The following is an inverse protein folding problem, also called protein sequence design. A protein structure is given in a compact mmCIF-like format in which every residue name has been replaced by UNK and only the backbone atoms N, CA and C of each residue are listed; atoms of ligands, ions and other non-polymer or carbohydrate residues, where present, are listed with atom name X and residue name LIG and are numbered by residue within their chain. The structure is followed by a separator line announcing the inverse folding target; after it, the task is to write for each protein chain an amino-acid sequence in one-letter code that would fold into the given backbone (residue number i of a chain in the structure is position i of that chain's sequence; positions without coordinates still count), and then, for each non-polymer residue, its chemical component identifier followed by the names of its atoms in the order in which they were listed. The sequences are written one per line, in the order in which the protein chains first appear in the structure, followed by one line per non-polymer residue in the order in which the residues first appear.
data_IF_928448786581
#
_entry.id   IF_928448786581
#
_cell.length_a   1.000
_cell.length_b   1.000
_cell.length_c   1.000
_cell.angle_alpha   90.00
_cell.angle_beta   90.00
_cell.angle_gamma   90.00
#
_symmetry.space_group_name_H-M   'P 1'
#
loop_
_entity.id
_entity.type
_entity.pdbx_description
1 polymer ?
#
# COMPACT_ATOMS: atom_id res chain seq x y z
N UNK A 1 1.10 4.37 17.85
CA UNK A 1 0.56 6.28 17.31
C UNK A 1 -1.36 6.00 17.68
N UNK A 2 -1.69 6.48 18.04
CA UNK A 2 -3.10 6.79 18.00
C UNK A 2 -3.93 6.98 17.37
N UNK A 3 -4.23 6.86 16.75
CA UNK A 3 -5.79 7.08 15.54
C UNK A 3 -6.84 7.72 16.35
N UNK A 4 -7.02 8.77 15.14
CA UNK A 4 -8.41 9.44 15.57
C UNK A 4 -9.56 8.51 15.45
N UNK A 5 -9.94 7.08 14.81
CA UNK A 5 -10.89 6.77 14.18
C UNK A 5 -11.43 7.34 12.83
N UNK A 6 -10.50 7.54 12.02
CA UNK A 6 -10.21 8.02 10.88
C UNK A 6 -11.78 7.18 9.45
N UNK A 7 -12.38 7.87 9.19
CA UNK A 7 -13.40 6.97 7.73
C UNK A 7 -13.14 6.86 6.74
N UNK A 8 -11.81 7.56 6.46
CA UNK A 8 -11.28 7.28 5.17
C UNK A 8 -9.71 7.28 5.28
N UNK A 9 -9.01 6.39 4.59
CA UNK A 9 -7.65 6.40 4.67
C UNK A 9 -6.97 6.07 3.34
N UNK A 10 -5.97 7.04 2.55
CA UNK A 10 -5.38 6.68 1.68
C UNK A 10 -4.26 6.01 2.11
N UNK A 11 -3.66 4.79 1.19
CA UNK A 11 -2.65 4.26 1.20
C UNK A 11 -1.66 4.35 0.38
N UNK A 12 -0.31 3.94 0.35
CA UNK A 12 0.50 4.10 -0.70
C UNK A 12 1.61 3.55 -0.41
N UNK A 13 2.54 2.67 -1.35
CA UNK A 13 4.21 2.46 -0.82
C UNK A 13 5.02 2.93 -2.27
N UNK A 14 6.09 3.44 -1.81
CA UNK A 14 7.38 3.47 -3.08
C UNK A 14 8.72 2.72 -2.64
N UNK A 15 9.05 2.00 -3.65
CA UNK A 15 10.51 1.04 -3.47
C UNK A 15 11.25 1.93 -3.40
N UNK A 16 11.86 1.83 -2.79
CA UNK A 16 13.46 2.30 -2.82
C UNK A 16 14.79 1.24 -2.62
N UNK A 17 15.69 1.49 -2.84
CA UNK A 17 17.27 0.97 -2.86
C UNK A 17 18.03 1.03 -1.86
N UNK A 18 18.10 0.41 -0.66
CA UNK A 18 18.82 0.90 0.42
C UNK A 18 20.24 0.24 0.52
N UNK A 19 21.27 0.65 0.10
CA UNK A 19 22.72 -0.23 0.34
C UNK A 19 22.81 -1.62 -0.42
N UNK A 20 21.74 -1.72 -1.17
CA UNK A 20 21.85 -3.14 -2.48
C UNK A 20 20.72 -3.79 -1.84
N UNK A 21 19.73 -3.62 -1.08
CA UNK A 21 18.62 -3.91 -0.41
C UNK A 21 17.40 -3.20 -0.92
N UNK A 22 15.83 -4.14 -0.59
CA UNK A 22 14.71 -3.10 -1.08
C UNK A 22 14.13 -2.98 0.13
N UNK A 23 13.99 -1.60 0.02
CA UNK A 23 13.55 -1.38 1.11
C UNK A 23 11.75 -0.20 0.68
N UNK A 24 10.79 0.03 1.30
CA UNK A 24 10.48 1.01 1.02
C UNK A 24 9.43 1.90 1.71
N UNK A 25 9.20 2.77 1.51
CA UNK A 25 8.36 4.16 2.23
C UNK A 25 6.76 3.93 1.82
N UNK A 26 6.11 4.04 2.89
CA UNK A 26 4.97 3.67 3.25
C UNK A 26 4.14 5.32 3.51
N UNK A 27 3.19 5.47 3.26
CA UNK A 27 2.49 6.77 3.36
C UNK A 27 0.69 6.64 3.67
N UNK A 28 0.45 6.84 5.01
CA UNK A 28 -0.80 6.72 5.41
C UNK A 28 -1.27 7.67 5.71
N UNK A 29 -2.57 8.26 4.84
CA UNK A 29 -3.33 9.63 4.70
C UNK A 29 -5.05 9.62 4.97
N UNK A 30 -4.82 9.74 6.52
CA UNK A 30 -5.89 9.98 6.83
C UNK A 30 -6.38 11.76 6.37
N UNK A 31 -7.69 12.19 6.89
CA UNK A 31 -7.75 13.96 6.61
C UNK A 31 -7.36 14.63 7.52
N UNK A 32 -6.52 14.24 7.97
CA UNK A 32 -5.87 15.30 9.25
C UNK A 32 -4.71 15.22 9.48
N UNK A 33 -3.86 14.17 8.79
CA UNK A 33 -2.54 13.78 9.06
C UNK A 33 -1.86 13.07 7.71
N UNK A 34 -0.66 12.59 7.88
CA UNK A 34 0.31 12.32 6.71
C UNK A 34 1.12 11.40 7.73
N UNK A 35 1.12 10.19 7.65
CA UNK A 35 1.74 9.06 8.28
C UNK A 35 2.97 8.29 7.61
N UNK A 36 3.88 8.74 7.63
CA UNK A 36 5.36 8.18 6.71
C UNK A 36 5.60 6.67 7.43
N UNK A 37 6.09 5.65 7.04
CA UNK A 37 6.47 4.32 7.49
C UNK A 37 7.96 4.16 6.47
N UNK A 38 8.74 3.77 6.84
CA UNK A 38 10.22 3.21 6.14
C UNK A 38 9.99 1.82 7.00
N UNK A 39 10.05 0.83 5.56
CA UNK A 39 10.02 -0.70 6.31
C UNK A 39 10.59 -1.24 5.27
N UNK A 40 11.72 -2.39 5.46
CA UNK A 40 12.51 -3.17 4.73
C UNK A 40 11.41 -3.99 3.83
N UNK A 41 10.25 -4.25 3.95
CA UNK A 41 8.89 -5.10 3.48
C UNK A 41 7.46 -4.61 2.83
N UNK A 42 7.59 -5.21 1.51
CA UNK A 42 6.43 -4.38 1.08
C UNK A 42 5.05 -5.07 1.56
N UNK A 43 4.90 -5.91 2.88
CA UNK A 43 3.80 -6.61 3.32
C UNK A 43 3.19 -6.16 4.19
N UNK A 44 2.07 -6.61 4.13
CA UNK A 44 0.52 -6.26 4.93
C UNK A 44 1.13 -6.11 6.25
N UNK A 45 2.02 -6.75 6.98
CA UNK A 45 2.57 -6.39 8.46
C UNK A 45 3.04 -5.39 8.50
N UNK A 46 3.33 -4.54 7.51
CA UNK A 46 3.74 -2.72 8.11
C UNK A 46 2.52 -1.71 8.10
N UNK A 47 1.34 -2.75 7.57
CA UNK A 47 -0.28 -1.93 7.57
C UNK A 47 -0.46 -2.28 8.54
N UNK A 48 -0.95 -3.36 9.12
CA UNK A 48 -1.08 -4.03 10.54
C UNK A 48 -0.36 -3.40 11.90
N UNK A 49 0.84 -3.72 11.70
CA UNK A 49 1.48 -2.72 12.55
C UNK A 49 1.23 -1.29 12.68
N UNK A 50 0.95 -0.30 11.73
CA UNK A 50 1.03 0.76 11.40
C UNK A 50 -0.67 1.62 12.17
N UNK A 51 -1.73 0.56 11.72
CA UNK A 51 -3.17 1.09 11.78
C UNK A 51 -3.56 0.64 13.83
N UNK A 52 -2.59 -0.33 13.75
CA UNK A 52 -2.73 -1.27 15.50
C UNK A 52 -4.17 -1.45 15.85
N UNK A 53 -4.99 -2.17 14.47
CA UNK A 53 -6.26 -2.88 15.12
C UNK A 53 -7.04 -1.53 14.32
N UNK A 54 -6.94 -0.50 13.59
CA UNK A 54 -7.60 0.54 13.67
C UNK A 54 -8.20 0.03 11.83
N UNK A 55 -9.41 0.44 11.77
CA UNK A 55 -10.21 -0.40 10.69
C UNK A 55 -11.11 1.22 10.30
N UNK A 56 -10.70 1.67 9.43
CA UNK A 56 -11.50 3.01 8.40
C UNK A 56 -12.29 2.52 7.93
N UNK A 57 -13.61 3.24 7.32
CA UNK A 57 -14.92 2.79 6.82
C UNK A 57 -14.27 2.54 4.99
N UNK A 58 -13.46 3.58 5.23
CA UNK A 58 -13.03 3.10 3.46
C UNK A 58 -10.94 3.06 3.44
N UNK A 59 -10.99 2.00 3.05
CA UNK A 59 -9.49 2.25 2.41
C UNK A 59 -9.32 2.61 1.18
N UNK A 60 -8.58 3.43 0.80
CA UNK A 60 -7.70 3.95 -0.75
C UNK A 60 -7.12 3.31 -0.89
N UNK A 61 -6.80 2.26 -1.50
CA UNK A 61 -5.24 2.26 -2.20
C UNK A 61 -4.95 1.87 -3.95
N UNK A 62 -4.05 1.19 -4.12
CA UNK A 62 -4.27 0.28 -5.33
C UNK A 62 -4.18 -0.91 -4.95
N UNK A 63 -4.75 -1.97 -6.05
CA UNK A 63 -5.00 -3.40 -5.94
C UNK A 63 -4.02 -3.65 -5.42
N UNK A 64 -2.81 -3.77 -5.08
CA UNK A 64 -1.72 -4.59 -4.12
C UNK A 64 -2.31 -5.59 -3.15
N UNK A 65 -1.81 -6.77 -3.09
CA UNK A 65 -2.24 -7.79 -1.85
C UNK A 65 -2.15 -7.61 -0.81
N UNK A 66 -1.37 -6.60 -0.41
CA UNK A 66 -0.73 -6.40 0.47
C UNK A 66 -1.72 -5.17 1.50
N UNK A 67 -2.70 -4.40 0.52
CA UNK A 67 -3.24 -3.55 0.51
C UNK A 67 -4.78 -3.92 0.84
N UNK A 68 -5.03 -4.99 0.45
CA UNK A 68 -6.22 -5.46 0.80
C UNK A 68 -6.57 -5.86 2.09
N UNK A 69 -8.20 -5.49 2.66
CA UNK A 69 -8.97 -5.97 3.74
C UNK A 69 -8.43 -4.78 4.80
N UNK A 70 -8.07 -3.69 4.62
CA UNK A 70 -7.73 -2.78 5.73
C UNK A 70 -9.09 -2.18 6.21
N UNK A 71 -9.54 -1.93 5.35
CA UNK A 71 -11.03 -1.49 6.09
C UNK A 71 -12.24 -2.10 5.64
N UNK A 72 -13.68 -1.58 6.14
CA UNK A 72 -14.58 -1.85 5.50
C UNK A 72 -15.21 -2.18 3.96
N UNK A 73 -14.99 -1.12 3.49
CA UNK A 73 -14.75 -0.89 2.05
C UNK A 73 -13.43 -0.53 1.55
N UNK A 74 -13.12 -1.28 -0.24
CA UNK A 74 -11.96 -0.58 -0.54
C UNK A 74 -12.53 -0.02 -1.60
N UNK A 75 -11.88 1.20 -1.74
CA UNK A 75 -11.56 1.68 -2.77
C UNK A 75 -10.33 1.83 -3.82
N UNK A 76 -10.33 1.16 -4.90
CA UNK A 76 -9.08 1.92 -6.03
C UNK A 76 -9.03 3.29 -5.85
N UNK A 77 -7.48 3.21 -5.51
CA UNK A 77 -7.29 4.93 -5.60
C UNK A 77 -7.07 5.14 -7.81
N UNK A 78 -7.53 6.30 -7.79
CA UNK A 78 -7.76 7.07 -9.12
C UNK A 78 -6.59 7.32 -9.51
N UNK A 79 -5.65 7.90 -9.09
CA UNK A 79 -4.31 8.01 -9.82
C UNK A 79 -3.45 6.72 -9.99
N UNK A 80 -3.69 5.69 -9.26
CA UNK A 80 -3.79 4.14 -10.10
C UNK A 80 -3.87 3.74 -10.91
N UNK A 81 -5.13 4.04 -10.73
CA UNK A 81 -6.14 3.52 -11.89
C UNK A 81 -5.55 4.26 -13.58
N UNK A 82 -5.56 5.69 -13.40
CA UNK A 82 -5.21 6.44 -14.71
C UNK A 82 -4.59 5.96 -15.09
N UNK A 83 -3.07 5.75 -13.91
CA UNK A 83 -1.77 5.52 -14.54
C UNK A 83 -1.78 4.15 -14.85
N UNK A 84 -2.60 3.12 -14.26
CA UNK A 84 -2.49 1.31 -15.05
C UNK A 84 -3.51 1.96 -16.45
N UNK A 85 -4.48 3.01 -16.45
CA UNK A 85 -4.83 3.06 -18.07
C UNK A 85 -3.96 3.21 -18.75
N UNK A 86 -3.03 4.72 -18.80
CA UNK A 86 -2.54 4.87 -19.80
C UNK A 86 -0.98 4.22 -19.96
N UNK A 87 -0.68 3.41 -19.09
CA UNK A 87 0.42 2.60 -19.04
C UNK A 87 -0.62 1.29 -20.13
N UNK A 88 -1.42 0.82 -19.96
CA UNK A 88 -1.91 0.01 -21.03
C UNK A 88 -2.06 0.81 -21.93
N UNK A 89 -2.75 1.79 -22.44
CA UNK A 89 -2.57 2.12 -23.69
C UNK A 89 -0.92 2.87 -24.57
N UNK A 90 0.22 2.85 -24.07
CA UNK A 90 1.23 3.45 -24.46
C UNK A 90 2.13 1.98 -24.88
N UNK A 91 1.20 0.71 -24.13
CA UNK A 91 1.88 -1.18 -24.55
C UNK A 91 2.74 -1.48 -23.13
N UNK A 92 2.90 -0.51 -22.82
CA UNK A 92 4.09 -1.20 -21.64
C UNK A 92 3.66 -2.06 -20.06
N UNK A 93 1.96 -2.39 -20.62
CA UNK A 93 1.52 -2.94 -19.54
C UNK A 93 0.44 -3.70 -20.15
N UNK A 94 0.24 -4.89 -20.23
CA UNK A 94 -0.76 -6.06 -20.41
C UNK A 94 -2.05 -5.39 -20.50
N UNK A 95 -2.79 -5.79 -21.20
CA UNK A 95 -3.99 -5.70 -22.20
C UNK A 95 -4.91 -4.65 -21.52
N UNK A 96 -5.07 -3.74 -22.51
CA UNK A 96 -6.39 -2.24 -22.16
C UNK A 96 -7.43 -3.05 -21.41
N UNK A 97 -8.29 -4.04 -21.64
CA UNK A 97 -9.38 -4.44 -21.22
C UNK A 97 -9.66 -4.27 -19.56
N UNK A 98 -7.97 -4.93 -19.09
CA UNK A 98 -7.81 -4.66 -17.47
C UNK A 98 -8.30 -3.18 -16.54
N UNK A 99 -7.95 -2.14 -17.24
CA UNK A 99 -8.46 -1.02 -17.29
C UNK A 99 -9.91 -0.68 -17.45
N UNK A 100 -10.71 -0.93 -18.13
CA UNK A 100 -12.04 -0.35 -18.92
C UNK A 100 -12.83 -1.45 -18.23
N UNK A 101 -12.41 -2.55 -17.46
CA UNK A 101 -13.25 -3.40 -16.55
C UNK A 101 -12.55 -3.02 -14.97
N UNK A 102 -12.16 -2.32 -14.58
CA UNK A 102 -11.70 -1.45 -13.65
C UNK A 102 -12.53 -0.39 -12.86
N UNK A 103 -12.84 0.20 -13.98
CA UNK A 103 -13.83 1.52 -14.42
C UNK A 103 -15.36 0.71 -13.97
N UNK A 104 -15.94 -0.61 -14.57
CA UNK A 104 -17.04 -0.76 -14.62
C UNK A 104 -17.59 -1.64 -13.10
N UNK A 105 -16.16 -1.66 -12.49
CA UNK A 105 -16.46 -2.57 -11.23
C UNK A 105 -16.77 -1.50 -10.02
N UNK A 106 -15.74 -0.69 -10.49
CA UNK A 106 -15.73 1.05 -9.21
C UNK A 106 -17.22 1.73 -9.16
N UNK A 107 -17.97 1.36 -10.02
CA UNK A 107 -19.21 2.17 -10.35
C UNK A 107 -20.11 0.88 -9.70
N UNK A 108 -20.13 0.10 -9.17
CA UNK A 108 -21.33 -1.00 -8.99
C UNK A 108 -20.91 -2.20 -8.35
N UNK A 109 -21.05 -1.94 -7.13
CA UNK A 109 -21.47 -2.56 -5.80
C UNK A 109 -21.02 -2.83 -4.97
N UNK A 110 -21.41 -2.46 -3.68
CA UNK A 110 -21.47 -2.82 -1.92
C UNK A 110 -21.23 -4.41 -2.24
N UNK A 111 -20.04 -4.67 -1.13
CA UNK A 111 -19.37 -6.13 -1.02
C UNK A 111 -19.83 -7.80 -2.14
N UNK A 112 -18.75 -7.52 -2.70
CA UNK A 112 -17.99 -8.70 -3.39
C UNK A 112 -16.81 -9.42 -2.89
N UNK A 113 -16.71 -10.45 -2.09
CA UNK A 113 -15.45 -11.11 -2.05
C UNK A 113 -14.88 -11.81 -3.08
N UNK A 114 -13.90 -10.96 -3.96
CA UNK A 114 -12.95 -10.93 -4.89
C UNK A 114 -12.19 -11.76 -4.98
N UNK A 115 -12.29 -12.85 -5.32
CA UNK A 115 -11.02 -13.98 -5.60
C UNK A 115 -9.87 -13.91 -6.13
N UNK A 116 -8.79 -13.65 -5.19
CA UNK A 116 -7.57 -13.34 -5.78
C UNK A 116 -7.17 -13.81 -7.26
N UNK A 117 -7.30 -13.15 -8.00
CA UNK A 117 -6.39 -13.57 -9.16
C UNK A 117 -4.86 -13.37 -9.55
N UNK A 118 -4.47 -14.03 -8.77
CA UNK A 118 -2.92 -14.47 -8.27
C UNK A 118 -2.42 -14.41 -9.40
N UNK A 119 -1.53 -13.29 -9.50
CA UNK A 119 -0.44 -13.27 -10.78
C UNK A 119 0.20 -12.09 -10.63
N UNK A 120 1.01 -11.62 -9.78
CA UNK A 120 2.61 -10.61 -10.32
C UNK A 120 2.99 -10.50 -9.00
N UNK A 121 3.83 -11.28 -8.99
CA UNK A 121 4.84 -11.75 -8.05
C UNK A 121 5.62 -11.31 -6.84
N UNK A 122 4.52 -12.35 -5.90
CA UNK A 122 4.67 -12.84 -4.61
C UNK A 122 6.39 -13.53 -3.89
N UNK A 123 6.82 -13.92 -5.53
CA UNK A 123 7.96 -14.84 -4.91
C UNK A 123 9.19 -14.26 -5.01
N UNK A 124 9.97 -13.12 -5.10
CA UNK A 124 11.45 -12.14 -4.60
C UNK A 124 11.08 -11.72 -3.71
N UNK A 125 10.31 -11.78 -2.48
CA UNK A 125 10.47 -11.08 -1.30
C UNK A 125 11.02 -12.10 0.69
N UNK A 126 11.56 -12.80 -0.14
CA UNK A 126 12.41 -13.97 1.16
C UNK A 126 13.87 -13.19 1.44
N UNK A 127 13.95 -12.61 2.47
CA UNK A 127 15.66 -12.56 2.75
C UNK A 127 16.38 -13.48 2.52
N UNK A 128 17.79 -12.97 1.22
CA UNK A 128 18.34 -14.16 1.43
C UNK A 128 18.98 -14.52 2.63
N UNK A 129 19.29 -15.98 2.97
CA UNK A 129 19.72 -16.54 3.94
C UNK A 129 21.13 -15.96 4.20
N UNK A 130 21.56 -15.22 5.21
CA UNK A 130 22.66 -14.65 5.44
C UNK A 130 22.08 -13.07 5.69
N UNK A 131 21.95 -12.38 5.45
CA UNK A 131 21.09 -11.36 5.22
C UNK A 131 21.23 -10.35 6.80
N UNK A 132 22.50 -10.39 6.96
CA UNK A 132 22.40 -9.64 8.78
C UNK A 132 21.14 -8.64 8.91
N UNK A 133 20.36 -8.77 9.81
CA UNK A 133 19.83 -7.31 10.10
C UNK A 133 20.46 -6.56 11.12
N UNK A 134 20.56 -5.51 10.47
CA UNK A 134 21.11 -4.55 11.23
C UNK A 134 19.43 -3.60 12.03
N UNK A 135 19.35 -3.85 12.96
CA UNK A 135 18.39 -3.49 13.74
C UNK A 135 18.84 -1.52 14.26
N UNK A 136 17.72 -0.94 12.81
CA UNK A 136 17.91 0.35 13.06
C UNK A 136 17.07 0.57 13.84
N UNK A 137 17.07 0.81 15.33
CA UNK A 137 15.87 2.06 15.85
C UNK A 137 15.72 2.53 15.79
N UNK A 138 14.92 3.75 14.92
CA UNK A 138 14.90 5.00 14.28
C UNK A 138 14.26 5.22 15.84
N UNK A 139 15.29 5.87 16.42
CA UNK A 139 14.93 6.93 17.99
C UNK A 139 13.68 8.05 17.58
N UNK A 140 12.58 7.30 17.98
CA UNK A 140 11.13 8.45 17.07
C UNK A 140 12.04 9.34 17.97
N UNK A 141 12.22 9.99 19.24
CA UNK A 141 12.51 11.03 20.22
C UNK A 141 13.43 12.29 19.36
N UNK A 142 14.42 12.11 18.55
CA UNK A 142 15.17 12.97 17.69
C UNK A 142 14.28 13.71 16.48
N UNK A 143 13.26 13.34 16.23
CA UNK A 143 12.11 14.06 15.22
C UNK A 143 11.71 15.28 16.15
N UNK A 144 11.36 15.54 17.56
CA UNK A 144 10.65 16.17 18.13
C UNK A 144 11.43 17.52 18.25
N UNK A 145 13.02 17.28 18.24
CA UNK A 145 13.66 19.00 18.57
C UNK A 145 14.31 19.24 17.16
N UNK A 146 14.13 19.75 16.19
CA UNK A 146 14.56 20.50 15.32
C UNK A 146 15.04 21.65 15.90
N UNK A 147 16.31 22.65 15.13
CA UNK A 147 16.70 23.70 15.64
C UNK A 147 15.40 25.02 15.62
#
# INVERSE_FOLDING_TARGET
MRWSSPKVVACGETGVRNEGSNAYQWVFRPADAVVHRAALTRGAVVVRETMEGHRPEVWCSDRYSAQQGHGEEHQTCLAHLARDVALGLRGERGHPAIAAAAFAETSLRRGQRHRYLGGLDDRRQAPRPGAKSRRYLVDADRLRSGP
#
